data_IF_365937694496
#
_entry.id   IF_365937694496
#
_cell.length_a   1.000
_cell.length_b   1.000
_cell.length_c   1.000
_cell.angle_alpha   90.00
_cell.angle_beta   90.00
_cell.angle_gamma   90.00
#
_symmetry.space_group_name_H-M   'P 1'
#
loop_
_entity.id
_entity.type
_entity.pdbx_description
1 polymer ?
#
# COMPACT_ATOMS: atom_id res chain seq x y z
N UNK A 1 18.67 -15.27 -20.51
CA UNK A 1 17.89 -16.56 -20.41
C UNK A 1 16.45 -15.98 -20.53
N UNK A 2 15.51 -17.08 -21.03
CA UNK A 2 14.44 -16.86 -20.79
C UNK A 2 13.51 -18.23 -20.32
N UNK A 3 12.16 -17.64 -20.45
CA UNK A 3 11.16 -18.95 -19.62
C UNK A 3 9.57 -18.23 -19.63
N UNK A 4 8.56 -19.45 -19.62
CA UNK A 4 6.88 -19.37 -20.22
C UNK A 4 6.71 -19.27 -18.26
N UNK A 5 5.57 -18.49 -18.15
CA UNK A 5 4.48 -18.11 -17.39
C UNK A 5 2.99 -17.65 -17.61
N UNK A 6 2.64 -18.58 -16.64
CA UNK A 6 1.24 -18.20 -16.91
C UNK A 6 0.67 -16.62 -16.84
N UNK A 7 -0.49 -16.29 -17.63
CA UNK A 7 -1.31 -14.92 -17.23
C UNK A 7 -1.46 -14.85 -15.69
N UNK A 8 -1.48 -14.26 -15.22
CA UNK A 8 -1.48 -13.89 -13.65
C UNK A 8 -3.32 -14.00 -13.14
N UNK A 9 -4.20 -14.51 -12.96
CA UNK A 9 -5.91 -13.89 -12.98
C UNK A 9 -6.11 -12.37 -12.64
N UNK A 10 -7.43 -12.00 -12.91
CA UNK A 10 -8.23 -10.48 -12.54
C UNK A 10 -7.21 -9.46 -13.32
N UNK A 11 -7.46 -8.97 -12.78
CA UNK A 11 -7.25 -7.38 -13.60
C UNK A 11 -6.01 -6.65 -12.86
N UNK A 12 -5.83 -6.80 -11.63
CA UNK A 12 -4.95 -6.06 -10.45
C UNK A 12 -3.49 -5.95 -11.31
N UNK A 13 -2.93 -4.78 -11.37
CA UNK A 13 -1.60 -4.49 -12.09
C UNK A 13 -0.52 -5.81 -11.90
N UNK A 14 0.30 -6.00 -12.57
CA UNK A 14 1.38 -7.00 -12.68
C UNK A 14 2.24 -6.49 -12.22
N UNK A 15 3.38 -7.12 -11.05
CA UNK A 15 5.22 -7.13 -11.55
C UNK A 15 5.53 -8.27 -11.53
N UNK A 16 6.85 -8.51 -11.95
CA UNK A 16 7.98 -9.40 -11.50
C UNK A 16 9.16 -8.58 -10.52
N UNK A 17 9.25 -9.53 -9.78
CA UNK A 17 10.07 -9.49 -8.82
C UNK A 17 11.46 -10.28 -8.90
N UNK A 18 12.38 -9.61 -9.69
CA UNK A 18 13.65 -9.95 -10.06
C UNK A 18 14.61 -9.67 -8.88
N UNK A 19 14.51 -9.69 -7.60
CA UNK A 19 15.33 -9.93 -6.32
C UNK A 19 16.07 -11.35 -6.35
N UNK A 20 17.19 -11.08 -6.64
CA UNK A 20 18.38 -12.38 -6.78
C UNK A 20 19.16 -12.30 -8.10
N UNK A 21 18.80 -11.49 -8.67
CA UNK A 21 19.17 -11.19 -10.04
C UNK A 21 20.50 -9.75 -9.69
N UNK A 22 21.27 -9.58 -10.41
CA UNK A 22 22.20 -8.51 -10.29
C UNK A 22 21.74 -7.33 -10.87
N UNK A 23 22.25 -6.87 -12.46
CA UNK A 23 21.64 -5.76 -12.72
C UNK A 23 21.23 -6.49 -14.73
N UNK A 24 20.24 -5.95 -15.14
CA UNK A 24 19.94 -5.87 -16.84
C UNK A 24 18.89 -5.23 -17.33
N UNK A 25 17.90 -6.02 -18.15
CA UNK A 25 17.25 -5.71 -18.99
C UNK A 25 16.20 -6.80 -19.00
N UNK A 26 14.89 -6.64 -19.14
CA UNK A 26 13.64 -7.69 -19.14
C UNK A 26 12.87 -7.28 -20.24
N UNK A 27 12.03 -8.32 -21.29
CA UNK A 27 10.93 -8.68 -22.20
C UNK A 27 10.36 -9.73 -21.82
N UNK A 28 8.89 -8.84 -22.14
CA UNK A 28 7.36 -9.59 -21.66
C UNK A 28 7.08 -10.07 -23.03
N UNK A 29 7.06 -10.60 -23.38
CA UNK A 29 6.46 -10.70 -25.37
C UNK A 29 6.78 -10.33 -26.30
N UNK A 30 8.06 -10.40 -26.07
CA UNK A 30 9.19 -9.09 -26.60
C UNK A 30 8.75 -7.35 -26.40
N UNK A 31 7.94 -7.14 -25.71
CA UNK A 31 8.02 -6.04 -25.61
C UNK A 31 9.24 -5.75 -23.93
N UNK A 32 9.83 -4.46 -24.13
CA UNK A 32 10.60 -4.12 -23.16
C UNK A 32 10.44 -3.43 -21.75
N UNK A 33 10.57 -4.51 -20.70
CA UNK A 33 10.49 -3.77 -19.18
C UNK A 33 10.81 -2.54 -19.12
N UNK A 34 12.18 -2.45 -19.20
CA UNK A 34 13.15 -1.32 -18.75
C UNK A 34 14.29 -2.07 -18.22
N UNK A 35 15.14 -1.35 -18.01
CA UNK A 35 16.29 -1.64 -17.11
C UNK A 35 16.04 -1.93 -15.62
N UNK A 36 16.80 -3.24 -15.19
CA UNK A 36 16.57 -3.73 -13.44
C UNK A 36 17.65 -3.53 -12.95
N UNK A 37 17.76 -2.95 -11.56
CA UNK A 37 19.25 -3.20 -10.62
C UNK A 37 18.46 -3.31 -9.45
N UNK A 38 18.08 -4.96 -9.27
CA UNK A 38 17.39 -4.45 -7.53
C UNK A 38 18.72 -5.09 -6.72
N UNK A 39 20.29 -5.10 -7.21
CA UNK A 39 21.47 -5.15 -6.02
C UNK A 39 21.60 -4.04 -5.72
N UNK A 40 21.53 -2.61 -6.05
CA UNK A 40 21.91 -1.17 -5.68
C UNK A 40 20.71 -1.10 -4.71
N UNK A 41 21.09 -0.45 -3.62
CA UNK A 41 20.54 0.17 -1.87
C UNK A 41 20.20 1.25 -2.06
N UNK A 42 18.99 1.42 -1.72
CA UNK A 42 18.80 2.77 -1.12
C UNK A 42 19.34 3.42 -0.30
N UNK A 43 19.62 4.62 -0.15
CA UNK A 43 20.58 5.14 1.11
C UNK A 43 19.92 5.03 2.29
N UNK A 44 20.79 5.01 3.19
CA UNK A 44 20.46 4.45 4.68
C UNK A 44 20.34 5.67 5.66
N UNK A 45 20.96 6.83 4.72
CA UNK A 45 20.99 8.56 5.66
C UNK A 45 19.38 8.97 5.27
N UNK A 46 18.87 9.98 6.01
CA UNK A 46 18.39 11.06 5.66
C UNK A 46 16.32 10.77 5.79
N UNK A 47 16.25 9.18 6.02
CA UNK A 47 15.02 8.89 5.97
C UNK A 47 14.28 8.89 7.42
N UNK A 48 13.27 9.65 8.05
CA UNK A 48 12.48 9.43 9.14
C UNK A 48 11.46 8.57 9.15
N UNK A 49 10.96 8.12 10.34
CA UNK A 49 9.98 7.38 10.29
C UNK A 49 8.74 7.85 10.68
N UNK A 50 8.95 9.09 10.77
CA UNK A 50 7.88 10.45 10.60
C UNK A 50 7.91 11.04 9.70
N UNK A 51 6.57 11.09 8.88
CA UNK A 51 6.48 12.13 7.91
C UNK A 51 5.68 13.16 7.97
N UNK A 52 5.62 14.36 8.65
CA UNK A 52 4.18 15.32 8.65
C UNK A 52 4.17 16.13 7.04
N UNK A 53 2.82 16.53 6.48
CA UNK A 53 2.34 16.76 5.64
C UNK A 53 2.95 18.56 5.98
N UNK A 54 2.99 19.27 6.94
CA UNK A 54 2.72 20.36 7.33
C UNK A 54 4.48 20.69 7.23
N UNK A 55 4.90 22.13 7.23
CA UNK A 55 5.91 22.74 7.14
C UNK A 55 6.69 22.47 5.84
N UNK A 56 8.28 23.46 5.50
CA UNK A 56 8.45 23.37 4.28
C UNK A 56 8.83 21.74 3.61
N UNK A 57 9.05 21.42 2.31
CA UNK A 57 9.21 20.03 1.56
C UNK A 57 10.84 19.87 1.93
N UNK A 58 11.53 19.11 1.74
CA UNK A 58 12.78 18.58 1.43
C UNK A 58 13.32 17.37 0.89
N UNK A 59 13.06 17.15 -1.00
CA UNK A 59 12.76 15.97 -0.99
C UNK A 59 14.49 14.99 -0.46
N UNK A 60 15.32 15.28 0.19
CA UNK A 60 16.76 14.49 0.15
C UNK A 60 16.11 13.70 2.00
N UNK A 61 15.45 14.57 2.82
CA UNK A 61 15.17 13.39 3.93
C UNK A 61 13.90 14.10 4.64
N UNK A 62 12.54 14.26 4.09
CA UNK A 62 12.00 14.60 5.09
C UNK A 62 10.75 13.49 5.00
N UNK A 63 10.42 12.50 3.80
CA UNK A 63 9.56 11.07 4.12
C UNK A 63 10.55 10.13 3.23
N UNK A 64 11.59 10.44 3.18
CA UNK A 64 12.21 9.00 2.42
C UNK A 64 11.62 8.03 3.27
N UNK A 65 11.87 6.81 2.05
CA UNK A 65 11.34 5.83 2.64
C UNK A 65 12.33 4.70 2.02
N UNK A 66 11.82 2.97 2.29
CA UNK A 66 12.56 1.79 1.90
C UNK A 66 14.21 2.21 1.89
N UNK A 67 14.46 1.91 3.38
CA UNK A 67 15.90 2.17 3.84
C UNK A 67 16.64 0.79 3.65
N UNK A 68 18.11 0.60 3.16
CA UNK A 68 18.71 -0.52 2.84
C UNK A 68 17.93 -1.50 2.55
N UNK A 69 17.36 -1.40 1.08
CA UNK A 69 16.35 -2.08 0.23
C UNK A 69 17.01 -2.27 -1.09
N UNK A 70 16.50 -2.70 -2.22
CA UNK A 70 17.14 -2.34 -3.49
C UNK A 70 15.95 -1.11 -3.77
N UNK A 71 16.65 0.01 -4.70
CA UNK A 71 16.13 1.28 -4.81
C UNK A 71 14.82 0.45 -5.74
N UNK A 72 14.39 -0.17 -6.91
CA UNK A 72 13.29 -1.14 -7.13
C UNK A 72 13.86 -2.50 -7.02
N UNK A 73 12.43 -2.91 -6.46
CA UNK A 73 12.50 -4.36 -6.66
C UNK A 73 11.79 -5.31 -7.50
N UNK A 74 10.17 -4.30 -7.42
CA UNK A 74 9.43 -4.59 -8.44
C UNK A 74 9.44 -4.13 -9.79
N UNK A 75 9.02 -4.78 -11.08
CA UNK A 75 9.09 -4.00 -11.98
C UNK A 75 7.81 -4.63 -12.71
N UNK A 76 7.40 -3.47 -13.17
CA UNK A 76 5.72 -3.25 -13.97
C UNK A 76 5.91 -4.42 -15.05
N UNK A 77 4.56 -5.01 -15.50
CA UNK A 77 4.29 -5.33 -16.19
C UNK A 77 2.67 -5.40 -17.04
N UNK A 78 3.01 -4.27 -17.76
CA UNK A 78 1.72 -4.02 -18.19
C UNK A 78 0.92 -4.96 -18.45
N UNK A 79 -0.56 -5.16 -18.09
CA UNK A 79 -1.36 -5.92 -18.68
C UNK A 79 -1.63 -6.16 -20.11
N UNK A 80 -1.48 -5.36 -20.78
CA UNK A 80 -1.23 -5.36 -22.36
C UNK A 80 -0.80 -5.82 -23.25
N UNK A 81 1.10 -6.66 -22.45
CA UNK A 81 1.89 -7.52 -23.25
C UNK A 81 1.74 -8.53 -22.75
N UNK A 82 0.60 -8.95 -21.45
CA UNK A 82 -0.06 -10.24 -21.17
C UNK A 82 -0.89 -11.13 -22.96
N UNK A 83 -0.73 -11.97 -23.20
CA UNK A 83 -1.37 -12.72 -23.90
C UNK A 83 -2.45 -13.52 -23.01
N UNK A 84 -4.26 -13.04 -23.22
CA UNK A 84 -4.98 -13.95 -22.21
C UNK A 84 -5.13 -15.05 -23.01
N UNK A 85 -5.41 -15.61 -21.48
CA UNK A 85 -5.50 -17.33 -21.29
C UNK A 85 -4.21 -17.98 -21.79
N UNK A 86 -2.83 -17.92 -21.67
CA UNK A 86 -2.00 -18.31 -22.44
C UNK A 86 -0.49 -18.21 -21.52
N UNK A 87 0.26 -18.70 -22.22
CA UNK A 87 1.83 -18.59 -21.37
C UNK A 87 2.34 -17.34 -22.27
N UNK A 88 2.88 -16.92 -21.11
CA UNK A 88 3.65 -16.01 -22.12
C UNK A 88 5.66 -16.00 -21.72
N UNK A 89 6.30 -15.35 -22.67
CA UNK A 89 7.32 -15.20 -22.46
C UNK A 89 8.46 -14.33 -21.81
N UNK A 90 9.03 -14.55 -20.91
CA UNK A 90 10.32 -13.56 -20.30
C UNK A 90 11.82 -14.43 -20.97
N UNK A 91 11.59 -12.86 -21.18
CA UNK A 91 13.27 -12.54 -21.90
C UNK A 91 14.17 -12.17 -20.70
N UNK A 92 15.08 -12.15 -20.01
CA UNK A 92 15.92 -12.02 -19.37
C UNK A 92 17.51 -11.49 -19.60
N UNK A 93 18.16 -10.29 -19.88
CA UNK A 93 19.46 -10.28 -20.18
C UNK A 93 19.86 -9.88 -18.84
N UNK A 94 20.93 -10.89 -18.30
CA UNK A 94 22.08 -10.29 -16.77
C UNK A 94 23.05 -9.99 -17.05
N UNK A 95 23.54 -8.81 -16.77
CA UNK A 95 25.23 -8.23 -16.76
C UNK A 95 25.88 -8.37 -15.62
N UNK A 96 25.51 -9.03 -14.22
CA UNK A 96 25.96 -9.15 -13.04
C UNK A 96 26.20 -10.28 -12.48
N UNK A 97 25.15 -10.97 -13.56
CA UNK A 97 25.32 -12.74 -12.24
C UNK A 97 24.19 -12.61 -11.63
N UNK A 98 23.43 -13.97 -11.34
CA UNK A 98 22.08 -13.82 -10.56
C UNK A 98 21.68 -15.45 -10.46
N UNK A 99 21.08 -15.70 -9.28
CA UNK A 99 19.86 -16.36 -9.36
C UNK A 99 18.27 -16.27 -9.82
N UNK A 100 18.23 -16.81 -10.81
CA UNK A 100 16.95 -16.78 -11.79
C UNK A 100 15.86 -17.60 -10.81
N UNK A 101 15.86 -18.43 -10.12
CA UNK A 101 14.62 -18.97 -9.33
C UNK A 101 14.09 -18.57 -8.48
N UNK A 102 14.07 -17.31 -7.96
CA UNK A 102 13.92 -16.17 -7.02
C UNK A 102 12.95 -15.27 -8.12
N UNK A 103 12.96 -15.61 -9.67
CA UNK A 103 11.68 -14.67 -10.44
C UNK A 103 10.35 -14.92 -10.09
N UNK A 104 9.96 -14.11 -9.48
CA UNK A 104 8.17 -14.37 -9.56
C UNK A 104 7.33 -13.70 -10.02
N UNK A 105 5.83 -14.14 -10.72
CA UNK A 105 5.04 -12.62 -11.20
C UNK A 105 4.43 -12.40 -10.16
N UNK A 106 3.79 -11.51 -9.69
CA UNK A 106 2.85 -11.28 -8.36
C UNK A 106 1.69 -10.25 -9.44
N UNK A 107 0.40 -10.24 -8.48
CA UNK A 107 -0.36 -9.40 -8.84
C UNK A 107 -0.11 -8.34 -7.67
N UNK A 108 -0.03 -6.75 -7.43
CA UNK A 108 -0.26 -5.54 -6.46
C UNK A 108 -1.45 -5.27 -6.82
N UNK A 109 -2.29 -5.16 -5.23
CA UNK A 109 -3.33 -4.76 -4.74
C UNK A 109 -3.38 -3.77 -3.28
N UNK A 110 -3.66 -2.59 -3.60
CA UNK A 110 -4.09 -1.91 -1.84
C UNK A 110 -4.68 -3.32 -1.31
N UNK A 111 -4.24 -3.73 -0.05
CA UNK A 111 -5.00 -4.46 0.55
C UNK A 111 -5.32 -3.71 2.01
N UNK A 112 -5.47 -2.38 2.33
CA UNK A 112 -5.43 -1.64 3.54
C UNK A 112 -5.70 -0.23 3.15
N UNK A 113 -6.92 -0.05 3.17
CA UNK A 113 -7.63 1.59 3.08
C UNK A 113 -7.48 2.27 4.43
N UNK A 114 -6.69 3.35 4.41
CA UNK A 114 -6.47 4.19 5.69
C UNK A 114 -7.06 5.53 5.45
N UNK A 115 -7.78 6.00 6.83
CA UNK A 115 -8.51 7.50 7.20
C UNK A 115 -8.13 8.19 7.89
N UNK A 116 -7.95 9.19 7.85
CA UNK A 116 -8.05 10.03 9.53
C UNK A 116 -8.47 11.70 9.19
N UNK A 117 -9.45 12.09 9.92
CA UNK A 117 -9.47 13.41 10.19
C UNK A 117 -9.69 13.97 11.34
N UNK A 118 -9.69 15.44 11.38
CA UNK A 118 -10.00 16.33 12.80
C UNK A 118 -11.57 16.06 13.25
N UNK A 119 -11.92 15.82 14.27
CA UNK A 119 -12.87 16.55 14.49
C UNK A 119 -13.93 17.65 13.51
N UNK A 120 -15.04 17.98 13.57
CA UNK A 120 -15.94 18.80 12.77
C UNK A 120 -16.69 18.30 12.26
N UNK A 121 -17.36 19.38 11.59
CA UNK A 121 -18.98 19.07 11.07
C UNK A 121 -18.80 18.56 9.58
N UNK A 122 -17.79 17.60 9.30
CA UNK A 122 -17.86 16.69 8.03
C UNK A 122 -17.83 15.47 8.16
N UNK A 123 -17.43 14.76 6.90
CA UNK A 123 -17.66 13.03 6.62
C UNK A 123 -16.54 12.97 6.63
N UNK A 124 -16.00 11.58 6.70
CA UNK A 124 -14.91 11.00 6.65
C UNK A 124 -15.08 9.71 5.43
N UNK A 125 -14.77 9.64 4.20
CA UNK A 125 -15.05 8.76 3.96
C UNK A 125 -14.04 7.48 3.49
N UNK A 126 -14.33 6.31 3.53
CA UNK A 126 -13.68 5.17 3.20
C UNK A 126 -14.16 3.78 1.94
N UNK A 127 -13.02 4.31 1.51
CA UNK A 127 -13.78 3.00 -0.13
C UNK A 127 -12.66 1.89 0.41
N UNK A 128 -12.87 0.96 -0.53
CA UNK A 128 -11.67 0.27 -1.35
C UNK A 128 -11.05 -0.07 -2.41
N UNK A 129 -9.93 0.14 -2.80
CA UNK A 129 -9.68 0.18 -4.50
C UNK A 129 -10.28 -0.43 -5.41
N UNK A 130 -10.78 -0.49 -6.47
CA UNK A 130 -11.27 -1.27 -7.27
C UNK A 130 -12.40 -1.98 -6.99
N UNK A 131 -13.31 -1.15 -6.10
CA UNK A 131 -14.65 -1.32 -5.82
C UNK A 131 -14.44 -2.93 -4.73
N UNK A 132 -13.05 -2.76 -4.42
CA UNK A 132 -13.28 -4.33 -3.22
C UNK A 132 -14.47 -3.93 -2.07
N UNK A 133 -14.36 -5.10 -1.14
CA UNK A 133 -15.35 -5.08 0.04
C UNK A 133 -14.28 -4.96 1.02
N UNK A 134 -14.53 -3.91 2.57
CA UNK A 134 -13.90 -3.47 3.41
C UNK A 134 -14.12 -5.44 4.27
N UNK A 135 -13.25 -5.78 4.11
CA UNK A 135 -13.06 -7.20 4.91
C UNK A 135 -13.04 -7.28 6.42
N UNK A 136 -12.25 -6.32 6.54
CA UNK A 136 -11.61 -6.46 8.28
C UNK A 136 -11.71 -4.33 8.34
N UNK A 137 -12.00 -4.64 10.03
CA UNK A 137 -11.30 -3.54 10.53
C UNK A 137 -10.52 -3.45 11.27
N UNK A 138 -9.02 -3.45 10.96
CA UNK A 138 -7.91 -3.50 11.47
C UNK A 138 -8.18 -2.21 12.88
N UNK A 139 -7.91 -1.13 13.04
CA UNK A 139 -7.72 -0.34 13.86
C UNK A 139 -9.01 0.60 13.59
N UNK A 140 -9.30 1.48 14.92
CA UNK A 140 -10.46 2.59 14.77
C UNK A 140 -9.60 3.48 16.09
N UNK A 141 -9.65 4.72 16.22
CA UNK A 141 -9.68 5.69 17.47
C UNK A 141 -9.77 7.12 16.90
N UNK A 142 -10.87 7.23 17.47
CA UNK A 142 -11.39 8.83 17.72
C UNK A 142 -10.90 9.53 19.40
N UNK A 143 -9.68 10.32 19.44
CA UNK A 143 -9.20 11.11 20.11
C UNK A 143 -8.38 11.74 19.91
N UNK A 144 -7.18 10.95 20.24
CA UNK A 144 -5.90 11.12 19.96
C UNK A 144 -4.81 10.26 19.70
N UNK A 145 -4.96 9.28 18.51
CA UNK A 145 -4.57 8.36 17.91
C UNK A 145 -2.96 9.23 17.12
N UNK A 146 -1.97 7.77 17.86
CA UNK A 146 -0.24 8.52 17.52
C UNK A 146 -0.31 7.20 16.21
N UNK A 147 0.72 7.71 15.88
CA UNK A 147 1.54 6.86 14.50
C UNK A 147 0.63 7.57 13.38
N UNK A 148 1.28 6.25 12.34
CA UNK A 148 0.43 6.50 10.47
C UNK A 148 -0.08 5.21 10.70
N UNK A 149 -0.92 4.94 8.89
CA UNK A 149 -1.59 4.03 8.30
C UNK A 149 -0.59 2.88 8.50
N UNK A 150 -0.71 1.43 9.04
CA UNK A 150 -0.35 0.73 9.49
C UNK A 150 0.60 0.17 10.87
N UNK A 151 0.64 1.38 11.84
CA UNK A 151 1.37 1.62 12.92
C UNK A 151 0.41 2.48 14.09
N UNK A 152 -0.62 2.32 13.33
CA UNK A 152 -1.48 3.80 14.36
C UNK A 152 -1.55 2.79 15.85
N UNK A 153 -1.97 3.89 16.84
CA UNK A 153 -2.10 3.09 18.38
C UNK A 153 -3.16 4.44 19.07
N UNK A 154 -3.49 3.61 19.98
CA UNK A 154 -4.22 4.43 20.93
C UNK A 154 -3.58 5.77 21.71
N UNK A 155 -4.17 6.50 22.15
CA UNK A 155 -3.62 7.98 22.52
C UNK A 155 -4.01 7.54 24.10
N UNK A 156 -4.02 8.79 24.73
CA UNK A 156 -4.79 9.16 26.14
C UNK A 156 -6.24 9.08 26.67
N UNK A 157 -6.93 9.62 25.46
CA UNK A 157 -8.28 9.64 26.07
C UNK A 157 -8.97 9.00 24.24
N UNK A 158 -10.03 8.58 24.19
CA UNK A 158 -10.77 7.62 23.27
C UNK A 158 -11.67 7.63 23.44
N UNK A 159 -13.24 7.53 22.31
CA UNK A 159 -14.45 7.35 22.53
C UNK A 159 -14.33 5.46 22.74
N UNK A 160 -15.14 4.99 23.52
CA UNK A 160 -15.98 3.69 23.79
C UNK A 160 -16.21 3.08 23.04
N UNK A 161 -16.80 4.24 21.80
CA UNK A 161 -18.24 3.70 20.71
C UNK A 161 -17.79 3.49 19.67
N UNK A 162 -16.34 4.30 19.26
CA UNK A 162 -15.78 4.32 17.38
C UNK A 162 -15.46 3.23 16.88
N UNK A 163 -15.28 2.52 17.17
CA UNK A 163 -15.08 1.17 16.89
C UNK A 163 -16.21 0.39 16.37
N UNK A 164 -17.09 0.26 17.54
CA UNK A 164 -18.76 -0.59 17.04
C UNK A 164 -19.01 0.00 16.37
N UNK A 165 -19.09 1.69 16.27
CA UNK A 165 -19.76 2.69 15.20
C UNK A 165 -19.22 2.14 13.62
N UNK A 166 -17.70 2.58 13.45
CA UNK A 166 -17.55 2.40 12.07
C UNK A 166 -17.34 0.57 11.53
N UNK A 167 -17.34 -0.29 12.59
CA UNK A 167 -17.40 -1.89 11.94
C UNK A 167 -18.90 -2.01 11.99
N UNK A 168 -19.84 -1.48 12.54
CA UNK A 168 -21.39 -2.05 11.99
C UNK A 168 -21.30 -0.83 10.76
N UNK A 169 -20.80 0.14 10.50
CA UNK A 169 -21.29 0.87 9.40
C UNK A 169 -20.83 0.51 7.95
N UNK A 170 -19.21 0.50 8.16
CA UNK A 170 -18.29 -0.04 7.21
C UNK A 170 -18.00 -1.57 6.73
N UNK A 171 -17.92 -2.57 7.66
CA UNK A 171 -17.54 -4.12 7.34
C UNK A 171 -18.38 -4.27 6.32
N UNK A 172 -18.25 -5.12 5.23
CA UNK A 172 -18.67 -6.00 4.17
C UNK A 172 -19.53 -4.91 3.59
N UNK A 173 -19.27 -3.43 3.08
CA UNK A 173 -19.51 -2.24 2.42
C UNK A 173 -18.20 -1.89 1.36
N UNK A 174 -18.60 -2.06 0.22
CA UNK A 174 -17.50 -1.50 -1.05
C UNK A 174 -16.82 0.29 -0.46
N UNK A 175 -18.02 1.17 0.64
CA UNK A 175 -17.60 2.64 0.48
C UNK A 175 -18.53 2.30 2.13
N UNK A 176 -18.09 3.43 2.96
CA UNK A 176 -18.82 4.00 4.06
C UNK A 176 -18.40 5.36 4.03
N UNK A 177 -19.57 6.20 4.81
CA UNK A 177 -19.36 7.88 5.21
C UNK A 177 -19.48 7.98 6.60
N UNK A 178 -18.56 8.43 7.65
CA UNK A 178 -18.42 8.65 8.87
C UNK A 178 -18.46 9.53 9.35
N UNK A 179 -19.75 10.34 9.98
CA UNK A 179 -19.51 11.42 10.49
C UNK A 179 -18.36 11.81 11.69
N UNK A 180 -17.68 12.54 11.48
CA UNK A 180 -16.55 12.92 12.74
C UNK A 180 -16.84 13.54 13.68
N UNK A 181 -17.32 13.13 14.30
CA UNK A 181 -17.87 14.21 15.71
C UNK A 181 -18.34 13.17 16.74
N UNK A 182 -18.35 13.73 18.29
CA UNK A 182 -19.06 13.30 19.23
C UNK A 182 -20.33 12.46 19.56
N UNK A 183 -21.33 13.36 18.91
CA UNK A 183 -22.35 12.91 18.64
C UNK A 183 -22.86 11.59 18.26
N UNK A 184 -22.13 11.37 16.57
CA UNK A 184 -21.36 9.73 15.83
C UNK A 184 -21.02 8.54 17.05
N UNK A 185 -19.56 9.31 17.40
CA UNK A 185 -18.77 8.20 17.08
C UNK A 185 -18.38 8.29 19.40
N UNK A 186 -19.41 8.71 19.72
CA UNK A 186 -19.43 9.10 20.88
C UNK A 186 -18.17 9.96 21.64
N UNK A 187 -18.43 10.70 22.76
CA UNK A 187 -17.55 11.19 23.60
C UNK A 187 -16.07 10.57 23.99
N UNK A 188 -15.12 11.70 24.28
CA UNK A 188 -13.53 11.09 23.89
C UNK A 188 -13.15 12.00 25.66
N UNK A 189 -13.33 13.03 25.97
CA UNK A 189 -12.63 13.26 27.22
C UNK A 189 -11.35 14.38 26.43
N UNK A 190 -11.21 14.62 25.61
CA UNK A 190 -9.89 15.01 25.01
C UNK A 190 -10.37 16.34 24.35
N UNK A 191 -9.42 17.61 24.10
CA UNK A 191 -9.61 18.78 24.04
C UNK A 191 -9.93 18.91 22.34
N UNK A 192 -8.98 18.00 21.59
CA UNK A 192 -9.21 17.77 20.70
C UNK A 192 -9.04 16.43 20.01
N UNK A 193 -9.89 15.96 19.44
CA UNK A 193 -10.49 14.63 18.73
C UNK A 193 -10.11 14.87 17.00
N UNK A 194 -9.48 13.70 17.00
CA UNK A 194 -9.29 13.01 15.56
C UNK A 194 -9.53 11.43 15.41
N UNK A 195 -10.31 11.13 14.52
CA UNK A 195 -10.87 10.03 13.94
C UNK A 195 -9.58 9.10 12.92
N UNK A 196 -8.89 8.31 13.47
CA UNK A 196 -7.90 7.17 12.58
C UNK A 196 -8.79 6.10 12.14
N UNK A 197 -8.51 5.82 10.77
CA UNK A 197 -9.02 3.98 10.93
C UNK A 197 -8.46 3.40 9.67
N UNK A 198 -7.98 2.10 10.00
CA UNK A 198 -7.65 1.23 9.59
C UNK A 198 -8.19 -0.14 8.88
N UNK A 199 -8.36 -0.09 7.94
CA UNK A 199 -9.14 -1.58 7.45
C UNK A 199 -8.63 -2.16 6.12
N UNK A 200 -9.26 -3.21 6.02
CA UNK A 200 -8.40 -4.33 4.94
C UNK A 200 -9.64 -4.46 3.76
N UNK A 201 -8.90 -4.36 3.08
CA UNK A 201 -10.04 -4.42 1.27
C UNK A 201 -9.86 -5.53 0.93
N UNK A 202 -10.80 -6.94 0.48
CA UNK A 202 -10.85 -8.02 0.01
C UNK A 202 -11.94 -8.07 -0.91
N UNK A 203 -11.82 -9.34 -1.90
CA UNK A 203 -12.66 -9.01 -2.97
C UNK A 203 -14.03 -9.65 -2.39
#
# INVERSE_FOLDING_TARGET
MFTTFPTPLGTDPVVVDLLGLGKGEAWVNGQSLGRYWPTIGANEDGCSDYCDYRGNYSPDNKCLTNRGKPTQRWYHVPRCFLKANNNNVIVIFEEFGGNPWNVKFQTVTVGTACANALEGNYTLELSCQGGRLISNIKFVSFGLPIGSCGSFSQGRCESPTAYSYVMNNCLGKRQCSIPVNELALGSTGCNENRLAVEAECWE
#
